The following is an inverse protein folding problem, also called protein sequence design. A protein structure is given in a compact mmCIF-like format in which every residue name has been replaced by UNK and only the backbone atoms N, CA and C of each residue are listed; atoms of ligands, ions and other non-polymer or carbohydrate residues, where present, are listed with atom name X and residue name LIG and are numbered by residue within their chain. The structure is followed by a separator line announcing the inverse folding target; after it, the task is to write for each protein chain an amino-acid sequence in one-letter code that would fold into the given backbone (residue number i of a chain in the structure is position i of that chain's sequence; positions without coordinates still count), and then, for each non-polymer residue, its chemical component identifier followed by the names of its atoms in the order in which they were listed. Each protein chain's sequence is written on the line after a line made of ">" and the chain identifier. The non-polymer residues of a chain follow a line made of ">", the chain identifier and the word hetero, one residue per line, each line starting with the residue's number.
data_IF_174271648945
#
_entry.id   IF_174271648945
#
_cell.length_a   1.000
_cell.length_b   1.000
_cell.length_c   1.000
_cell.angle_alpha   90.00
_cell.angle_beta   90.00
_cell.angle_gamma   90.00
#
_symmetry.space_group_name_H-M   'P 1'
#
loop_
_entity.id
_entity.type
_entity.pdbx_description
1 polymer ?
#
# COMPACT_ATOMS: atom_id res chain seq x y z
N UNK A 1 3.65 -16.59 -2.85
CA UNK A 1 3.62 -16.20 -4.45
C UNK A 1 3.29 -17.34 -4.60
N UNK A 2 3.40 -18.79 -5.08
CA UNK A 2 2.92 -19.74 -5.30
C UNK A 2 1.14 -20.11 -5.12
N UNK A 3 1.12 -20.01 -3.79
CA UNK A 3 -0.61 -19.66 -2.78
C UNK A 3 -1.53 -18.17 -3.47
N UNK A 4 -0.27 -17.59 -4.13
CA UNK A 4 -1.53 -15.99 -4.63
C UNK A 4 -1.41 -16.59 -6.03
N UNK A 5 -0.93 -16.80 -6.78
CA UNK A 5 -0.84 -17.16 -8.19
C UNK A 5 -1.93 -18.70 -8.57
N UNK A 6 -2.37 -19.54 -7.77
CA UNK A 6 -3.22 -20.52 -7.56
C UNK A 6 -4.10 -19.76 -7.22
N UNK A 7 -4.32 -18.93 -6.33
CA UNK A 7 -5.81 -18.50 -5.98
C UNK A 7 -6.27 -17.30 -7.27
N UNK A 8 -5.23 -16.90 -7.68
CA UNK A 8 -5.95 -15.80 -9.11
C UNK A 8 -4.95 -14.66 -8.68
N UNK A 9 -4.08 -14.42 -8.28
CA UNK A 9 -3.91 -13.08 -8.35
C UNK A 9 -2.61 -12.77 -9.37
N UNK A 10 -2.54 -11.14 -10.15
CA UNK A 10 -2.00 -11.36 -11.12
C UNK A 10 -0.28 -10.85 -10.49
N UNK A 11 -0.11 -10.08 -9.38
CA UNK A 11 1.08 -9.70 -8.93
C UNK A 11 1.25 -9.68 -7.48
N UNK A 12 2.34 -9.02 -7.29
CA UNK A 12 2.71 -8.91 -5.85
C UNK A 12 3.07 -7.34 -5.61
N UNK A 13 2.82 -7.38 -4.66
CA UNK A 13 3.89 -5.80 -3.29
C UNK A 13 5.22 -6.73 -2.84
N UNK A 14 6.07 -6.08 -3.28
CA UNK A 14 7.21 -6.92 -2.61
C UNK A 14 8.35 -5.89 -1.69
N UNK A 15 8.37 -6.15 -0.35
CA UNK A 15 8.69 -5.28 0.91
C UNK A 15 10.67 -5.30 0.59
N UNK A 16 11.21 -3.99 0.74
CA UNK A 16 12.91 -4.63 0.32
C UNK A 16 13.20 -5.48 1.59
N UNK A 17 12.69 -5.89 2.73
CA UNK A 17 13.33 -6.70 3.24
C UNK A 17 13.16 -8.03 3.04
N UNK A 18 12.14 -8.30 2.13
CA UNK A 18 12.19 -9.55 1.25
C UNK A 18 12.76 -10.10 0.63
N UNK A 19 13.00 -8.86 -0.41
CA UNK A 19 13.91 -8.79 -1.38
C UNK A 19 15.36 -9.11 -0.36
N UNK A 20 15.58 -8.51 0.35
CA UNK A 20 17.46 -8.43 1.04
C UNK A 20 17.59 -9.97 1.80
N UNK A 21 16.49 -10.44 2.09
CA UNK A 21 16.28 -11.64 2.42
C UNK A 21 16.29 -12.89 1.50
N UNK A 22 15.75 -12.81 0.80
CA UNK A 22 15.93 -13.85 -0.70
C UNK A 22 17.57 -13.49 -1.01
N UNK A 23 17.98 -12.83 -0.97
CA UNK A 23 19.79 -12.56 -1.22
C UNK A 23 20.50 -12.96 -0.04
N UNK A 24 20.15 -12.87 0.90
CA UNK A 24 20.65 -13.70 2.08
C UNK A 24 20.53 -14.92 2.13
N UNK A 25 19.85 -15.38 1.53
CA UNK A 25 19.34 -17.37 1.08
C UNK A 25 20.45 -17.30 -0.01
N UNK A 26 21.15 -16.72 -0.55
CA UNK A 26 21.56 -17.23 -1.69
C UNK A 26 21.05 -16.74 -3.20
N UNK A 27 19.91 -15.84 -3.49
CA UNK A 27 19.31 -15.85 -4.67
C UNK A 27 19.86 -14.72 -5.21
N UNK A 28 20.20 -14.62 -6.58
CA UNK A 28 20.63 -13.13 -7.30
C UNK A 28 19.36 -12.73 -8.09
N UNK A 29 19.48 -11.31 -8.27
CA UNK A 29 18.43 -11.01 -8.96
C UNK A 29 18.27 -11.27 -10.41
N UNK A 30 18.70 -12.26 -11.05
CA UNK A 30 18.28 -12.61 -11.92
C UNK A 30 17.42 -14.37 -11.46
N UNK A 31 17.98 -14.91 -10.58
CA UNK A 31 16.91 -16.08 -9.82
C UNK A 31 15.75 -15.85 -9.59
N UNK A 32 15.38 -14.61 -8.78
CA UNK A 32 14.49 -14.02 -8.57
C UNK A 32 13.49 -13.62 -9.63
N UNK A 33 13.81 -13.09 -10.60
CA UNK A 33 13.19 -12.88 -11.70
C UNK A 33 12.99 -14.24 -12.29
N UNK A 34 13.87 -14.97 -12.52
CA UNK A 34 13.32 -16.56 -12.96
C UNK A 34 12.02 -17.04 -12.92
N UNK A 35 11.81 -16.78 -11.15
CA UNK A 35 11.15 -17.32 -10.63
C UNK A 35 9.42 -16.90 -10.34
N UNK A 36 9.68 -15.44 -10.84
CA UNK A 36 8.93 -14.19 -10.68
C UNK A 36 8.16 -14.96 -12.87
N UNK A 37 8.85 -15.19 -13.38
CA UNK A 37 8.54 -15.42 -14.82
C UNK A 37 8.39 -16.52 -14.78
N UNK A 38 8.58 -17.93 -14.18
CA UNK A 38 8.27 -19.35 -14.02
C UNK A 38 6.90 -19.48 -13.73
N UNK A 39 6.41 -18.48 -12.52
CA UNK A 39 4.66 -18.55 -11.87
C UNK A 39 3.92 -17.70 -12.61
N UNK A 40 4.20 -17.01 -13.82
CA UNK A 40 3.93 -15.85 -14.58
C UNK A 40 3.14 -14.69 -13.55
N UNK A 41 3.90 -14.01 -12.34
CA UNK A 41 3.64 -13.63 -11.78
C UNK A 41 4.67 -12.15 -11.36
N UNK A 42 4.02 -10.76 -11.42
CA UNK A 42 4.53 -9.47 -11.61
C UNK A 42 4.91 -8.72 -10.21
N UNK A 43 6.03 -7.98 -9.69
CA UNK A 43 5.75 -7.15 -8.75
C UNK A 43 4.55 -5.92 -9.03
N UNK A 44 3.89 -5.61 -8.37
CA UNK A 44 3.14 -4.66 -8.73
C UNK A 44 3.59 -3.35 -8.07
N UNK A 45 4.11 -3.13 -6.77
CA UNK A 45 4.45 -2.12 -5.72
C UNK A 45 5.33 -2.27 -5.33
N UNK A 46 6.36 -1.90 -4.96
CA UNK A 46 7.52 -1.60 -4.02
C UNK A 46 7.83 -1.06 -3.10
N UNK A 47 7.76 -1.91 -1.91
CA UNK A 47 7.38 -1.11 -0.19
C UNK A 47 8.61 -1.65 0.57
N UNK A 48 9.14 -0.68 1.94
CA UNK A 48 8.58 0.24 2.24
C UNK A 48 9.23 1.82 2.66
N UNK A 49 9.45 2.28 2.57
CA UNK A 49 10.39 3.54 2.72
C UNK A 49 10.07 4.16 4.30
N UNK A 50 10.45 4.33 5.24
CA UNK A 50 10.09 5.41 6.55
C UNK A 50 11.09 6.29 6.38
N UNK A 51 10.86 7.15 7.89
CA UNK A 51 11.69 7.81 8.33
C UNK A 51 12.63 8.78 7.14
N UNK A 52 12.07 8.85 6.00
CA UNK A 52 12.05 10.29 5.02
C UNK A 52 12.56 11.47 5.60
N UNK A 53 11.44 11.93 6.44
CA UNK A 53 11.83 13.18 6.85
C UNK A 53 12.51 13.44 7.91
N UNK A 54 13.40 12.14 8.33
CA UNK A 54 14.74 12.65 9.52
C UNK A 54 15.34 13.85 8.45
N UNK A 55 16.34 14.61 9.87
CA UNK A 55 17.33 15.51 9.31
C UNK A 55 18.28 14.95 9.01
N UNK A 56 18.55 13.97 9.86
CA UNK A 56 20.16 12.85 10.01
C UNK A 56 19.53 11.22 10.02
N UNK A 57 19.47 11.12 8.60
CA UNK A 57 19.38 9.70 8.07
C UNK A 57 20.24 8.95 8.47
N UNK A 58 20.41 7.58 9.02
CA UNK A 58 21.08 6.48 9.30
C UNK A 58 21.71 5.85 7.91
N UNK A 59 22.77 5.26 8.05
CA UNK A 59 22.94 4.33 6.22
C UNK A 59 22.14 3.33 6.29
N UNK A 60 21.50 3.02 7.65
CA UNK A 60 20.27 1.95 7.26
C UNK A 60 18.80 2.51 6.23
N UNK A 61 18.71 3.68 6.93
CA UNK A 61 17.70 4.85 6.13
C UNK A 61 17.99 4.10 4.57
N UNK A 62 18.96 4.92 4.27
CA UNK A 62 19.30 5.72 3.21
C UNK A 62 19.61 4.40 2.10
N UNK A 63 20.16 3.04 2.86
CA UNK A 63 20.85 2.29 2.09
C UNK A 63 19.59 0.92 1.52
N UNK A 64 18.07 1.52 2.61
CA UNK A 64 16.77 0.72 2.16
C UNK A 64 16.38 1.46 1.18
N UNK A 65 16.45 2.70 1.00
CA UNK A 65 15.80 3.54 0.24
C UNK A 65 16.48 3.53 -1.45
N UNK A 66 17.75 2.79 -1.69
CA UNK A 66 18.51 2.62 -2.54
C UNK A 66 18.15 1.16 -2.90
N UNK A 67 17.59 0.23 -2.02
CA UNK A 67 17.18 -1.14 -2.63
C UNK A 67 15.74 -0.99 -2.90
N UNK A 68 15.27 0.05 -2.40
CA UNK A 68 13.63 0.12 -3.27
C UNK A 68 13.94 0.61 -4.20
N UNK A 69 14.76 1.41 -4.78
CA UNK A 69 15.01 1.87 -6.02
C UNK A 69 15.49 1.19 -6.99
N UNK A 70 16.76 0.09 -6.17
CA UNK A 70 16.98 -0.95 -7.17
C UNK A 70 16.09 -1.79 -7.85
N UNK A 71 14.99 -2.17 -6.63
CA UNK A 71 13.67 -3.06 -6.91
C UNK A 71 12.95 -2.33 -8.26
N UNK A 72 12.55 -1.24 -8.11
CA UNK A 72 11.95 -0.59 -9.22
C UNK A 72 12.24 -0.85 -10.46
N UNK A 73 13.82 -0.53 -10.65
CA UNK A 73 14.66 -0.90 -11.77
C UNK A 73 14.74 -2.06 -12.49
N UNK A 74 15.05 -2.91 -11.31
CA UNK A 74 15.13 -4.58 -11.56
C UNK A 74 13.26 -4.81 -12.17
N UNK A 75 12.77 -4.92 -11.31
CA UNK A 75 11.13 -5.37 -11.65
C UNK A 75 9.95 -4.52 -12.73
N UNK A 76 10.57 -3.26 -13.05
CA UNK A 76 9.73 -2.51 -13.70
C UNK A 76 9.07 -1.69 -13.17
N UNK A 77 9.09 -1.77 -11.89
CA UNK A 77 7.64 -0.93 -10.89
C UNK A 77 8.15 0.26 -11.14
N UNK A 78 7.09 1.22 -11.03
CA UNK A 78 6.65 2.78 -10.86
C UNK A 78 6.74 3.23 -10.07
N UNK A 79 6.09 2.40 -8.80
CA UNK A 79 5.84 2.98 -7.52
C UNK A 79 6.46 2.46 -6.52
N UNK A 80 6.96 3.36 -5.26
CA UNK A 80 7.27 2.72 -4.58
C UNK A 80 6.54 3.56 -3.49
N UNK A 81 5.91 3.00 -2.31
CA UNK A 81 5.12 2.93 -1.15
C UNK A 81 6.17 3.48 0.18
N UNK A 82 5.33 4.66 0.44
CA UNK A 82 5.96 5.35 2.08
C UNK A 82 5.38 6.21 3.04
N UNK A 83 5.50 5.82 4.39
CA UNK A 83 4.82 6.30 5.23
C UNK A 83 5.57 7.07 5.95
N UNK A 84 4.89 7.91 7.30
CA UNK A 84 5.78 8.79 8.03
C UNK A 84 5.30 8.20 9.62
N UNK A 85 6.15 8.21 9.97
CA UNK A 85 5.69 7.46 11.87
C UNK A 85 5.38 9.05 12.72
N UNK A 86 6.84 9.88 12.56
CA UNK A 86 6.90 11.05 13.02
C UNK A 86 6.38 12.03 12.98
N UNK A 87 5.42 12.82 13.82
CA UNK A 87 4.66 13.99 13.99
C UNK A 87 5.60 15.26 13.52
N UNK A 88 5.77 15.81 12.15
CA UNK A 88 6.21 17.03 11.55
C UNK A 88 4.93 18.05 11.55
N UNK A 89 4.85 19.50 11.36
CA UNK A 89 4.56 20.25 10.36
C UNK A 89 4.11 19.77 9.22
N UNK A 90 3.02 20.98 8.53
CA UNK A 90 3.01 20.23 6.98
C UNK A 90 4.13 20.35 6.08
N UNK A 91 4.24 21.91 6.22
CA UNK A 91 5.52 22.82 5.24
C UNK A 91 6.53 21.74 6.02
N UNK A 92 7.20 20.83 6.60
CA UNK A 92 8.45 20.50 7.14
C UNK A 92 8.60 19.14 6.13
N UNK A 93 6.91 18.47 6.09
CA UNK A 93 6.79 16.93 5.25
C UNK A 93 6.50 17.29 4.42
N UNK A 94 6.56 18.30 2.86
CA UNK A 94 6.35 18.56 2.48
C UNK A 94 8.01 18.75 1.44
N UNK A 95 8.40 19.98 2.38
CA UNK A 95 9.96 19.73 1.78
C UNK A 95 10.25 18.67 2.09
N UNK A 96 10.22 17.64 3.11
CA UNK A 96 11.23 16.41 2.97
C UNK A 96 10.73 15.56 1.68
N UNK A 97 9.10 15.51 1.86
CA UNK A 97 8.79 14.77 0.59
C UNK A 97 9.76 15.23 -0.73
N UNK A 98 9.00 16.68 -1.08
CA UNK A 98 10.04 17.11 -2.25
C UNK A 98 11.56 16.45 -2.50
N UNK A 99 12.66 16.37 -1.20
CA UNK A 99 13.52 16.21 -1.48
C UNK A 99 13.91 14.31 -1.72
N UNK A 100 12.70 13.85 -1.25
CA UNK A 100 12.49 12.41 -1.38
C UNK A 100 11.99 12.17 -3.10
N UNK A 101 11.19 12.70 -3.39
CA UNK A 101 10.72 13.10 -4.85
C UNK A 101 11.76 13.37 -6.11
N UNK A 102 12.70 14.24 -5.31
CA UNK A 102 14.18 14.42 -5.94
C UNK A 102 14.73 13.58 -6.41
N UNK A 103 15.25 12.44 -5.32
CA UNK A 103 15.90 11.38 -5.31
C UNK A 103 14.98 10.23 -6.00
N UNK A 104 13.85 10.07 -5.78
CA UNK A 104 13.17 8.85 -6.62
C UNK A 104 13.57 9.25 -7.89
N UNK A 105 13.44 10.50 -8.53
CA UNK A 105 13.61 10.59 -9.64
C UNK A 105 12.54 10.16 -10.78
N UNK A 106 12.46 9.17 -11.40
CA UNK A 106 10.95 8.67 -12.49
C UNK A 106 10.19 8.23 -11.80
N UNK A 107 10.44 7.45 -10.43
CA UNK A 107 9.31 7.14 -9.52
C UNK A 107 8.42 7.77 -9.01
N UNK A 108 7.60 7.07 -8.92
CA UNK A 108 6.01 7.87 -7.73
C UNK A 108 6.69 7.37 -6.56
N UNK A 109 6.41 8.25 -5.69
CA UNK A 109 6.44 8.08 -4.38
C UNK A 109 4.89 8.26 -3.86
N UNK A 110 4.35 7.11 -3.73
CA UNK A 110 3.07 7.00 -3.02
C UNK A 110 3.10 6.89 -1.75
N UNK A 111 2.36 8.33 -1.10
CA UNK A 111 2.38 8.25 0.17
C UNK A 111 0.76 7.78 0.94
N UNK A 112 1.45 6.49 1.78
CA UNK A 112 0.26 6.34 2.83
C UNK A 112 -0.46 6.81 4.11
N UNK A 113 -1.17 7.54 3.92
CA UNK A 113 -1.91 8.34 5.38
C UNK A 113 -2.40 6.97 6.25
N UNK A 114 -1.67 7.14 7.69
CA UNK A 114 -2.28 5.82 8.63
C UNK A 114 -2.41 6.43 9.77
N UNK A 115 -3.37 5.99 10.46
CA UNK A 115 -4.02 6.81 11.64
C UNK A 115 -3.55 6.89 12.87
N UNK A 116 -2.11 6.11 13.07
CA UNK A 116 -1.04 6.32 14.15
C UNK A 116 0.20 6.36 13.33
N UNK A 117 0.15 6.96 12.57
CA UNK A 117 1.26 8.13 12.12
C UNK A 117 1.31 9.63 12.00
N UNK A 118 2.24 10.10 11.81
CA UNK A 118 2.54 11.85 11.51
C UNK A 118 1.70 12.26 10.31
N UNK A 119 1.39 11.43 9.24
CA UNK A 119 0.31 11.49 8.32
C UNK A 119 -1.14 10.71 8.85
N UNK A 120 -1.84 11.00 9.51
CA UNK A 120 -3.27 10.29 9.83
C UNK A 120 -3.93 10.00 9.20
N UNK A 121 -4.34 11.14 8.08
CA UNK A 121 -5.46 10.89 7.21
C UNK A 121 -5.72 11.36 6.19
N UNK A 122 -6.09 10.81 5.15
CA UNK A 122 -6.29 11.76 3.79
C UNK A 122 -5.85 13.66 3.86
N UNK A 123 -6.96 13.90 4.62
CA UNK A 123 -6.75 15.51 4.91
C UNK A 123 -5.40 15.54 4.20
N UNK A 124 -4.38 15.00 5.46
CA UNK A 124 -3.15 15.51 6.25
C UNK A 124 -2.43 14.91 4.90
N UNK A 125 -2.70 13.82 4.20
CA UNK A 125 -1.76 13.43 2.91
C UNK A 125 -1.76 14.49 2.07
N UNK A 126 -3.37 14.73 1.57
CA UNK A 126 -3.20 15.79 0.50
C UNK A 126 -2.50 16.77 0.87
N UNK A 127 -2.72 17.80 2.19
CA UNK A 127 -2.04 18.78 2.24
C UNK A 127 -0.37 18.55 2.14
N UNK A 128 0.13 17.60 2.54
CA UNK A 128 1.34 17.51 1.94
C UNK A 128 1.82 17.27 1.09
N UNK A 129 1.22 16.57 0.11
CA UNK A 129 1.50 16.47 -1.34
C UNK A 129 1.19 17.31 -2.16
N UNK A 130 0.49 18.45 -2.04
CA UNK A 130 0.04 19.37 -2.66
C UNK A 130 1.18 20.44 -2.09
N UNK A 131 1.64 20.75 -1.08
CA UNK A 131 2.17 21.10 -0.68
C UNK A 131 3.87 21.27 -1.41
N UNK A 132 4.44 19.87 -1.37
CA UNK A 132 5.60 19.41 -1.81
C UNK A 132 5.54 19.67 -3.59
N UNK A 133 4.15 20.11 -4.42
CA UNK A 133 4.18 20.66 -5.67
C UNK A 133 5.14 19.59 -6.49
N UNK A 134 5.02 18.10 -6.53
CA UNK A 134 6.29 17.75 -7.19
C UNK A 134 5.02 16.47 -7.83
N UNK A 135 5.25 16.30 -9.34
CA UNK A 135 4.71 15.52 -9.79
C UNK A 135 4.46 14.06 -9.33
N UNK A 136 5.63 13.50 -9.46
CA UNK A 136 5.37 12.33 -8.87
C UNK A 136 5.50 11.88 -7.55
N UNK A 137 4.81 12.90 -6.46
CA UNK A 137 4.11 13.17 -5.43
C UNK A 137 2.65 12.50 -5.46
N UNK A 138 2.37 11.30 -5.26
CA UNK A 138 0.99 10.67 -4.72
C UNK A 138 0.55 10.08 -3.76
N UNK A 139 -0.71 10.28 -3.36
CA UNK A 139 -1.20 9.13 -2.37
C UNK A 139 -1.57 7.97 -2.65
N UNK A 140 -1.55 7.06 -1.96
CA UNK A 140 -1.90 5.52 -1.36
C UNK A 140 -3.56 5.37 -0.14
N UNK A 141 -4.72 4.87 -1.21
CA UNK A 141 -5.78 4.76 -0.13
C UNK A 141 -6.20 3.87 0.47
N UNK A 142 -6.00 3.77 1.72
CA UNK A 142 -6.21 1.94 2.27
C UNK A 142 -7.44 1.67 3.16
N UNK A 143 -8.04 1.16 2.73
CA UNK A 143 -9.52 0.69 3.81
C UNK A 143 -9.46 0.43 5.07
N UNK A 144 -9.02 0.17 5.73
CA UNK A 144 -7.97 -0.31 7.21
C UNK A 144 -7.63 1.24 7.42
N UNK A 145 -6.65 1.56 6.76
CA UNK A 145 -6.79 2.98 7.77
C UNK A 145 -7.56 3.97 7.58
N UNK A 146 -8.55 4.18 6.12
CA UNK A 146 -9.26 5.20 6.34
C UNK A 146 -10.58 4.87 6.95
N UNK A 147 -11.08 3.86 7.52
CA UNK A 147 -11.90 3.32 8.60
C UNK A 147 -11.75 3.70 10.01
N UNK A 148 -10.48 3.38 10.26
CA UNK A 148 -9.72 3.68 11.60
C UNK A 148 -9.28 5.33 11.45
N UNK A 149 -9.09 6.10 10.43
CA UNK A 149 -9.00 7.08 10.39
C UNK A 149 -10.42 7.91 10.92
N UNK A 150 -11.64 7.41 11.24
CA UNK A 150 -13.02 7.85 11.57
C UNK A 150 -13.41 8.47 9.93
N UNK A 151 -12.90 8.13 8.98
CA UNK A 151 -13.41 9.08 7.63
C UNK A 151 -14.66 8.19 7.17
N UNK A 152 -15.33 9.31 6.75
CA UNK A 152 -16.98 8.50 6.36
C UNK A 152 -16.71 8.01 4.55
N UNK A 153 -17.58 7.14 4.21
CA UNK A 153 -16.96 6.98 3.00
C UNK A 153 -18.09 7.46 1.97
N UNK A 154 -17.69 8.79 1.58
CA UNK A 154 -18.11 9.25 0.59
C UNK A 154 -17.57 10.38 0.24
N UNK A 155 -17.29 10.65 -1.26
CA UNK A 155 -16.55 11.28 -2.09
C UNK A 155 -16.26 13.13 -1.60
N UNK A 156 -16.92 13.37 -0.67
CA UNK A 156 -16.68 15.12 0.41
C UNK A 156 -15.48 15.23 0.81
N UNK A 157 -14.57 13.79 1.12
CA UNK A 157 -13.47 13.54 1.90
C UNK A 157 -12.14 13.69 0.88
N UNK A 158 -12.46 13.44 -0.74
CA UNK A 158 -11.75 13.24 -1.14
C UNK A 158 -11.69 14.21 -2.11
N UNK A 159 -12.83 15.02 -2.49
CA UNK A 159 -13.98 16.04 -3.52
C UNK A 159 -11.84 16.92 -4.08
N UNK A 160 -11.72 17.52 -2.92
CA UNK A 160 -9.99 18.21 -3.58
C UNK A 160 -9.14 17.59 -4.06
N UNK A 161 -9.34 16.73 -3.79
CA UNK A 161 -7.69 15.39 -4.53
C UNK A 161 -8.02 15.22 -6.18
N UNK A 162 -7.30 15.52 -7.01
CA UNK A 162 -7.29 15.48 -8.03
C UNK A 162 -7.03 13.38 -8.19
N UNK A 163 -8.13 13.16 -9.29
CA UNK A 163 -8.35 11.62 -9.30
C UNK A 163 -6.91 10.82 -9.65
N UNK A 164 -5.76 12.02 -10.75
CA UNK A 164 -4.77 11.27 -10.88
C UNK A 164 -3.34 11.04 -9.79
N UNK A 165 -3.77 11.65 -8.68
CA UNK A 165 -3.04 11.40 -7.71
C UNK A 165 -3.05 10.76 -6.43
N UNK A 166 -4.27 10.02 -6.79
CA UNK A 166 -4.30 8.68 -6.31
C UNK A 166 -3.90 7.53 -7.09
N UNK A 167 -2.36 7.11 -6.78
CA UNK A 167 -1.17 6.24 -7.27
C UNK A 167 -2.30 4.36 -7.51
N UNK A 168 -2.27 3.93 -5.86
CA UNK A 168 -2.82 3.10 -5.98
C UNK A 168 -4.03 2.95 -4.68
N UNK A 169 -5.02 1.57 -4.57
CA UNK A 169 -5.64 0.95 -3.64
C UNK A 169 -5.27 0.53 -3.28
N UNK A 170 -5.58 -0.08 -1.68
CA UNK A 170 -5.67 -1.78 -0.71
C UNK A 170 -6.78 -1.50 0.15
N UNK A 171 -7.03 -2.31 -0.27
CA UNK A 171 -8.36 -3.51 0.34
C UNK A 171 -8.39 -4.42 1.29
N UNK A 172 -9.02 -4.08 2.09
CA UNK A 172 -9.17 -5.41 3.39
C UNK A 172 -10.33 -4.50 3.89
N UNK A 173 -10.63 -5.22 5.33
CA UNK A 173 -11.49 -5.00 6.10
C UNK A 173 -11.20 -4.95 7.57
N UNK A 174 -12.03 -4.18 8.25
CA UNK A 174 -11.48 -4.28 9.83
C UNK A 174 -12.95 -5.09 10.54
N UNK A 175 -12.29 -5.00 11.95
CA UNK A 175 -13.36 -5.65 13.14
C UNK A 175 -13.96 -4.87 13.14
N UNK A 176 -15.73 -5.03 13.72
CA UNK A 176 -16.35 -3.58 14.38
C UNK A 176 -15.56 -3.14 15.96
N UNK A 177 -14.71 -3.79 16.47
CA UNK A 177 -13.44 -2.69 17.07
C UNK A 177 -12.57 -3.52 17.15
N UNK A 178 -11.26 -2.77 17.84
CA UNK A 178 -10.14 -3.57 17.57
C UNK A 178 -10.22 -5.00 18.40
N UNK A 179 -9.87 -6.32 17.58
CA UNK A 179 -9.86 -7.53 18.20
C UNK A 179 -9.11 -8.14 19.54
N UNK A 180 -7.48 -7.75 19.00
CA UNK A 180 -6.81 -8.09 20.32
C UNK A 180 -6.16 -7.12 21.05
N UNK A 181 -6.33 -6.02 20.26
CA UNK A 181 -5.47 -4.59 20.81
C UNK A 181 -5.99 -3.41 20.85
N UNK A 182 -5.77 -2.71 21.58
CA UNK A 182 -6.40 -1.51 21.66
C UNK A 182 -5.19 -0.38 20.99
N UNK A 183 -4.08 -1.02 20.24
CA UNK A 183 -2.75 -0.19 19.49
C UNK A 183 -3.31 -0.25 17.91
N UNK A 184 -3.25 0.61 18.01
CA UNK A 184 -4.09 0.43 16.41
C UNK A 184 -2.99 0.27 15.50
N UNK A 185 -2.11 0.51 15.49
CA UNK A 185 -0.36 -0.06 15.11
C UNK A 185 -0.33 -1.91 14.68
N UNK A 186 -0.78 -2.37 16.04
CA UNK A 186 -0.90 -3.41 16.16
C UNK A 186 -2.03 -4.08 15.47
N UNK A 187 -2.96 -3.69 15.41
CA UNK A 187 -4.63 -4.14 15.03
C UNK A 187 -4.02 -4.19 13.36
N UNK A 188 -3.15 -3.24 12.71
CA UNK A 188 -3.14 -2.92 11.39
C UNK A 188 -2.14 -4.01 10.63
N UNK A 189 -1.19 -4.84 11.90
CA UNK A 189 -0.16 -5.50 11.62
C UNK A 189 -0.38 -6.76 11.64
N UNK A 190 -1.86 -6.80 12.42
CA UNK A 190 -1.57 -8.78 12.73
C UNK A 190 -3.33 -9.05 12.39
N UNK A 191 -4.59 -7.87 12.90
CA UNK A 191 -5.30 -8.33 12.69
C UNK A 191 -6.49 -7.91 11.48
N UNK A 192 -6.09 -7.68 10.26
CA UNK A 192 -6.81 -6.96 9.22
C UNK A 192 -7.76 -8.09 8.64
N UNK A 193 -9.33 -8.20 8.23
CA UNK A 193 -10.30 -8.74 7.65
C UNK A 193 -9.81 -8.95 6.40
N UNK A 194 -10.73 -10.14 5.31
CA UNK A 194 -10.48 -10.25 4.10
C UNK A 194 -11.50 -9.31 3.58
N UNK A 195 -11.44 -8.45 2.66
CA UNK A 195 -12.77 -7.49 1.78
C UNK A 195 -13.62 -7.96 1.95
N UNK A 196 -14.92 -7.35 2.25
CA UNK A 196 -16.26 -7.38 2.35
C UNK A 196 -16.57 -8.27 3.69
N UNK A 197 -15.79 -8.73 4.83
CA UNK A 197 -16.29 -9.40 5.76
C UNK A 197 -15.91 -8.55 7.20
N UNK A 198 -15.86 -7.37 7.06
CA UNK A 198 -16.09 -6.71 8.23
C UNK A 198 -17.02 -5.54 8.05
N UNK A 199 -16.97 -4.35 9.01
CA UNK A 199 -17.28 -3.17 8.77
C UNK A 199 -17.04 -2.41 8.22
N UNK A 200 -15.58 -2.42 7.47
CA UNK A 200 -15.35 -1.54 6.57
C UNK A 200 -15.68 -0.65 5.32
N UNK A 201 -16.96 -1.30 4.95
CA UNK A 201 -17.71 -1.03 3.78
C UNK A 201 -16.94 -1.29 2.81
N UNK A 202 -16.16 -2.00 2.83
CA UNK A 202 -15.36 -2.25 1.25
C UNK A 202 -15.73 -1.95 -0.14
N UNK A 203 -17.04 -2.45 -0.16
CA UNK A 203 -17.50 -2.22 -1.48
C UNK A 203 -17.72 -0.91 -2.11
N UNK A 204 -18.72 -0.21 -0.89
CA UNK A 204 -18.29 1.45 -0.93
C UNK A 204 -17.69 2.56 -0.79
N UNK A 205 -16.38 1.59 -0.49
CA UNK A 205 -14.93 2.31 -0.43
C UNK A 205 -14.45 2.22 -2.03
N UNK A 206 -14.41 1.21 -2.98
CA UNK A 206 -14.19 1.05 -4.18
C UNK A 206 -15.17 1.38 -5.23
N UNK A 207 -16.53 1.70 -5.16
CA UNK A 207 -17.42 2.11 -5.55
C UNK A 207 -17.18 3.58 -5.50
N UNK A 208 -16.76 4.53 -4.37
CA UNK A 208 -16.11 5.90 -4.15
C UNK A 208 -14.95 6.40 -5.26
N UNK A 209 -14.29 4.81 -5.30
CA UNK A 209 -12.69 5.03 -5.96
C UNK A 209 -13.27 5.31 -7.72
N UNK A 210 -13.97 4.44 -7.32
CA UNK A 210 -14.84 4.24 -9.28
C UNK A 210 -15.39 5.65 -9.67
N UNK A 211 -16.18 6.26 -8.75
CA UNK A 211 -16.98 7.84 -9.12
C UNK A 211 -16.00 8.19 -9.26
N UNK A 212 -15.07 8.47 -8.31
CA UNK A 212 -13.97 9.51 -7.98
C UNK A 212 -13.43 9.77 -9.77
N UNK A 213 -13.45 8.42 -10.40
CA UNK A 213 -12.60 8.50 -11.73
C UNK A 213 -11.17 8.21 -11.61
N UNK A 214 -10.56 7.78 -9.87
CA UNK A 214 -9.32 7.25 -10.41
C UNK A 214 -8.98 6.04 -10.49
N UNK A 215 -8.04 5.96 -11.49
CA UNK A 215 -7.32 4.64 -12.19
C UNK A 215 -5.99 4.46 -11.46
N UNK A 216 -6.15 3.41 -10.42
CA UNK A 216 -4.96 2.72 -9.51
C UNK A 216 -4.29 1.97 -10.52
N UNK A 217 -2.83 1.95 -10.33
CA UNK A 217 -1.83 1.29 -10.69
C UNK A 217 -2.04 -0.53 -10.41
N UNK A 218 -2.30 -0.40 -9.16
CA UNK A 218 -2.76 -1.68 -8.63
C UNK A 218 -4.23 -1.50 -7.59
N UNK A 219 -4.65 -2.74 -7.28
CA UNK A 219 -5.92 -2.62 -6.60
C UNK A 219 -4.94 -4.02 -5.37
N UNK A 220 -4.40 -3.43 -4.61
CA UNK A 220 -3.62 -4.30 -3.70
C UNK A 220 -4.59 -4.68 -2.51
N UNK A 221 -4.24 -6.40 -1.93
CA UNK A 221 -5.06 -6.58 -1.22
C UNK A 221 -4.37 -6.81 0.13
N UNK A 222 -4.26 -5.87 1.07
CA UNK A 222 -3.55 -5.75 2.18
C UNK A 222 -4.04 -6.38 2.94
N UNK A 223 -3.92 -7.57 3.32
CA UNK A 223 -4.22 -8.43 4.51
C UNK A 223 -3.52 -9.01 5.05
N UNK A 224 -3.33 -8.14 6.35
CA UNK A 224 -2.20 -8.55 7.41
C UNK A 224 -3.09 -9.35 8.60
N UNK A 225 -2.92 -10.66 8.77
CA UNK A 225 -3.57 -11.49 9.54
C UNK A 225 -3.06 -12.38 10.23
N UNK A 226 -2.99 -12.61 11.53
CA UNK A 226 -2.24 -13.73 12.05
C UNK A 226 -3.45 -14.80 12.07
N UNK A 227 -4.47 -14.93 12.43
CA UNK A 227 -5.55 -15.68 12.01
C UNK A 227 -6.26 -16.08 10.87
N UNK A 228 -5.98 -15.17 9.68
CA UNK A 228 -5.75 -16.44 8.25
C UNK A 228 -4.34 -17.00 8.05
N UNK A 229 -3.50 -16.43 8.34
CA UNK A 229 -2.23 -16.99 8.24
C UNK A 229 -2.17 -18.11 8.78
N UNK A 230 -2.04 -18.11 9.70
CA UNK A 230 -2.45 -19.81 11.07
C UNK A 230 -3.21 -20.42 10.19
N UNK A 231 -3.91 -20.35 9.31
CA UNK A 231 -4.76 -21.33 8.56
C UNK A 231 -4.09 -21.82 7.17
N UNK A 232 -2.56 -21.70 6.87
CA UNK A 232 -2.08 -21.65 5.90
C UNK A 232 -1.65 -20.87 4.92
N UNK A 233 -0.81 -20.76 3.89
CA UNK A 233 -0.54 -20.01 2.80
C UNK A 233 -1.44 -19.80 1.56
N UNK A 234 -2.22 -21.24 1.19
CA UNK A 234 -3.59 -21.56 0.41
C UNK A 234 -4.49 -20.96 0.94
N UNK A 235 -4.94 -21.55 1.97
CA UNK A 235 -6.42 -20.79 2.67
C UNK A 235 -6.37 -19.23 2.58
N UNK A 236 -4.81 -18.55 2.82
CA UNK A 236 -5.23 -17.57 2.99
C UNK A 236 -5.08 -16.41 1.91
N UNK A 237 -4.60 -17.18 0.77
CA UNK A 237 -4.65 -16.67 -0.68
C UNK A 237 -5.68 -16.79 -1.13
N UNK A 238 -6.43 -18.18 -1.40
CA UNK A 238 -7.70 -18.38 -1.81
C UNK A 238 -9.12 -17.66 -1.11
N UNK A 239 -8.68 -17.01 0.05
CA UNK A 239 -9.51 -16.41 1.09
C UNK A 239 -9.66 -15.04 0.77
N UNK A 240 -8.68 -14.61 0.71
CA UNK A 240 -8.34 -13.09 0.72
C UNK A 240 -9.07 -12.70 -0.81
N UNK A 241 -8.68 -13.48 -1.99
CA UNK A 241 -8.75 -13.50 -3.39
C UNK A 241 -10.12 -13.77 -3.58
N UNK A 242 -10.93 -14.45 -2.89
CA UNK A 242 -12.40 -14.50 -3.36
C UNK A 242 -13.50 -13.95 -2.97
N UNK A 243 -13.11 -13.41 -1.47
CA UNK A 243 -14.03 -12.05 -0.75
C UNK A 243 -13.26 -10.58 -1.71
N UNK A 244 -11.77 -10.52 -1.95
CA UNK A 244 -11.88 -9.36 -2.84
C UNK A 244 -12.61 -9.24 -4.54
N UNK A 245 -12.80 -10.31 -4.97
CA UNK A 245 -13.34 -10.61 -6.00
C UNK A 245 -15.10 -10.49 -6.30
N UNK A 246 -15.43 -11.18 -5.05
CA UNK A 246 -17.14 -10.43 -4.86
C UNK A 246 -17.34 -8.74 -4.55
N UNK A 247 -16.09 -8.28 -4.15
CA UNK A 247 -16.10 -7.01 -3.75
C UNK A 247 -16.46 -6.20 -5.09
N UNK A 248 -15.35 -6.64 -5.66
CA UNK A 248 -15.13 -6.23 -6.99
C UNK A 248 -16.54 -5.80 -8.44
N UNK A 249 -16.94 -7.47 -8.11
CA UNK A 249 -17.69 -8.21 -8.77
C UNK A 249 -18.98 -6.84 -8.19
N UNK A 250 -19.46 -6.89 -7.04
CA UNK A 250 -20.49 -5.59 -6.58
C UNK A 250 -20.26 -4.25 -7.18
N UNK A 251 -18.80 -3.95 -6.62
CA UNK A 251 -18.78 -2.37 -6.86
C UNK A 251 -17.75 -2.13 -7.85
N UNK A 252 -17.25 -2.45 -8.81
CA UNK A 252 -16.03 -2.26 -9.84
C UNK A 252 -15.90 -3.67 -10.79
N UNK A 253 -17.02 -4.13 -11.53
CA UNK A 253 -16.94 -5.34 -12.33
C UNK A 253 -16.08 -4.92 -13.67
N UNK A 254 -15.98 -4.10 -13.94
CA UNK A 254 -15.22 -3.33 -14.92
C UNK A 254 -13.35 -4.00 -14.94
N UNK A 255 -12.88 -3.92 -13.65
CA UNK A 255 -11.61 -4.10 -13.50
C UNK A 255 -11.41 -5.88 -13.25
N UNK A 256 -12.01 -6.62 -13.02
CA UNK A 256 -12.08 -8.10 -13.75
C UNK A 256 -12.48 -8.35 -15.28
N UNK A 257 -12.45 -7.80 -16.34
CA UNK A 257 -12.54 -7.81 -17.70
C UNK A 257 -11.07 -7.26 -18.19
#
# INVERSE_FOLDING_TARGET
>A
MIAAKNAGYEGIGLRAETYVDALNEGLFDKDILAILDKHGMKVTEVEYIVQWAEEHRSYEQKYKEQICFHMCELFDVKQINCGLMENYSVEYTAQKLRELCQRAGKYIIGVEPMPYSGIPDMKKGWAVVKAADCENAKLIMDTWHWVRANQPVDLSVIEDIPADKIVSIQINDVWERPYATTILRDESMHDRLAPGTGIGCTAAFVKMVKEKGIKPNAIGVEVISDAILAKGLEYAANHTYENTKKVLEEAWPEVLQ
#
